data_IF_004108646734
#
_entry.id   IF_004108646734
#
_cell.length_a   1.000
_cell.length_b   1.000
_cell.length_c   1.000
_cell.angle_alpha   90.00
_cell.angle_beta   90.00
_cell.angle_gamma   90.00
#
_symmetry.space_group_name_H-M   'P 1'
#
loop_
_entity.id
_entity.type
_entity.pdbx_description
1 polymer ?
#
# COMPACT_ATOMS: atom_id res chain seq x y z
N UNK A 1 0.19 -3.26 -26.49
CA UNK A 1 0.87 -2.31 -25.41
C UNK A 1 1.12 -2.41 -24.29
N UNK A 2 1.83 -2.28 -23.56
CA UNK A 2 1.93 -2.93 -22.60
C UNK A 2 1.05 -2.05 -21.13
N UNK A 3 0.76 -2.68 -20.24
CA UNK A 3 0.14 -2.47 -19.38
C UNK A 3 0.72 -1.92 -18.03
N UNK A 4 0.51 -0.71 -17.55
CA UNK A 4 0.73 -0.29 -16.05
C UNK A 4 -0.15 -0.59 -15.03
N UNK A 5 -0.37 -1.49 -14.48
CA UNK A 5 -1.69 -1.16 -12.95
C UNK A 5 -1.22 -0.84 -11.71
N UNK A 6 -1.86 0.65 -11.74
CA UNK A 6 -1.26 1.34 -10.77
C UNK A 6 -1.48 1.29 -9.35
N UNK A 7 -2.76 0.01 -9.29
CA UNK A 7 -3.43 0.11 -8.21
C UNK A 7 -4.43 -1.50 -8.31
N UNK A 8 -3.28 -2.58 -7.46
CA UNK A 8 -3.67 -3.87 -7.36
C UNK A 8 -3.27 -4.69 -5.94
N UNK A 9 -4.14 -5.03 -5.43
CA UNK A 9 -3.84 -5.86 -4.07
C UNK A 9 -3.46 -7.49 -3.94
N UNK A 10 -2.27 -7.68 -4.85
CA UNK A 10 -1.29 -8.95 -4.76
C UNK A 10 -0.94 -9.04 -3.43
N UNK A 11 -1.03 -8.35 -2.66
CA UNK A 11 -0.65 -8.75 -0.68
C UNK A 11 -2.03 -10.00 -0.16
N UNK A 12 -2.85 -9.18 -0.70
CA UNK A 12 -4.35 -10.03 -0.49
C UNK A 12 -4.82 -11.74 -0.08
N UNK A 13 -5.12 -11.41 0.94
CA UNK A 13 -4.84 -13.52 1.45
C UNK A 13 -5.82 -14.13 0.39
N UNK A 14 -6.68 -13.40 -0.24
CA UNK A 14 -7.64 -13.75 -1.93
C UNK A 14 -6.33 -14.58 -2.72
N UNK A 15 -4.91 -13.98 -2.98
CA UNK A 15 -4.03 -14.54 -3.96
C UNK A 15 -3.70 -15.43 -3.19
N UNK A 16 -3.90 -16.23 -1.94
CA UNK A 16 -3.19 -17.08 -0.85
C UNK A 16 -2.22 -18.12 -1.63
N UNK A 17 -3.19 -19.41 -2.61
CA UNK A 17 -2.91 -20.18 -3.02
C UNK A 17 -2.31 -20.69 -4.58
N UNK A 18 -2.34 -18.96 -5.25
CA UNK A 18 -1.72 -18.79 -6.75
C UNK A 18 -0.62 -17.66 -6.58
N UNK A 19 -0.43 -16.63 -5.43
CA UNK A 19 0.13 -15.68 -5.73
C UNK A 19 1.42 -15.46 -6.53
N UNK A 20 2.25 -16.15 -6.03
CA UNK A 20 3.96 -16.52 -6.42
C UNK A 20 3.80 -17.06 -8.39
N UNK A 21 2.92 -17.50 -8.73
CA UNK A 21 2.15 -18.04 -10.05
C UNK A 21 1.50 -16.90 -11.07
N UNK A 22 0.29 -16.13 -10.49
CA UNK A 22 -0.31 -14.74 -11.12
C UNK A 22 1.19 -13.74 -11.35
N UNK A 23 1.78 -13.17 -10.10
CA UNK A 23 2.77 -12.32 -10.37
C UNK A 23 3.92 -12.99 -11.32
N UNK A 24 4.42 -13.91 -11.10
CA UNK A 24 5.36 -14.42 -12.31
C UNK A 24 4.82 -14.31 -13.47
N UNK A 25 3.30 -14.67 -13.93
CA UNK A 25 2.85 -14.27 -15.21
C UNK A 25 2.22 -13.02 -15.94
N UNK A 26 2.23 -12.21 -15.16
CA UNK A 26 2.24 -10.56 -14.91
C UNK A 26 3.04 -10.26 -16.66
N UNK A 27 4.12 -10.32 -16.82
CA UNK A 27 4.98 -9.70 -17.75
C UNK A 27 4.40 -10.22 -19.25
N UNK A 28 4.14 -11.60 -18.81
CA UNK A 28 4.09 -12.32 -20.54
C UNK A 28 2.46 -11.87 -20.82
N UNK A 29 1.34 -11.93 -19.75
CA UNK A 29 0.16 -11.46 -20.11
C UNK A 29 0.20 -9.69 -20.32
N UNK A 30 1.10 -8.99 -20.49
CA UNK A 30 1.26 -7.68 -20.69
C UNK A 30 1.14 -7.03 -19.70
N UNK A 31 0.75 -7.49 -18.36
CA UNK A 31 1.05 -6.08 -17.34
C UNK A 31 2.54 -6.45 -17.23
N UNK A 32 2.95 -4.70 -17.57
CA UNK A 32 4.77 -4.92 -17.50
C UNK A 32 4.97 -4.02 -16.09
N UNK A 33 4.07 -3.24 -15.37
CA UNK A 33 4.47 -2.73 -14.17
C UNK A 33 3.15 -3.11 -13.60
N UNK A 34 3.23 -3.21 -12.09
CA UNK A 34 2.39 -3.06 -11.12
C UNK A 34 2.96 -2.76 -9.60
N UNK A 35 1.82 -1.69 -9.25
CA UNK A 35 1.57 -1.15 -7.72
C UNK A 35 0.92 -1.88 -7.42
N UNK A 36 1.26 -2.23 -5.39
CA UNK A 36 0.58 -3.13 -4.99
C UNK A 36 0.42 -2.09 -3.55
N UNK A 37 -0.47 -1.58 -3.06
CA UNK A 37 -0.48 -0.51 -2.13
C UNK A 37 -1.01 -0.82 -0.62
N UNK A 38 -0.51 -0.97 0.24
CA UNK A 38 0.07 -0.91 1.66
C UNK A 38 -2.02 0.03 2.29
N UNK A 39 -2.74 -0.75 3.40
CA UNK A 39 -3.44 -0.17 3.62
C UNK A 39 -3.46 0.74 5.61
N UNK A 40 -2.50 -0.60 5.57
CA UNK A 40 -1.78 -0.48 7.15
C UNK A 40 -0.18 -0.71 7.07
N UNK A 41 0.43 -0.90 8.32
CA UNK A 41 2.15 -1.02 7.97
C UNK A 41 2.01 -2.55 7.65
N UNK A 42 1.13 -3.52 8.02
CA UNK A 42 1.30 -4.99 7.76
C UNK A 42 1.12 -5.23 6.24
N UNK A 43 0.37 -4.59 5.93
CA UNK A 43 0.00 -4.56 4.48
C UNK A 43 1.34 -4.05 3.67
N UNK A 44 1.44 -2.64 3.82
CA UNK A 44 2.55 -2.27 3.70
C UNK A 44 3.44 -2.72 4.05
N UNK A 45 3.99 -3.30 4.45
CA UNK A 45 5.44 -4.69 4.68
C UNK A 45 5.06 -5.78 3.56
N UNK A 46 3.82 -6.29 3.16
CA UNK A 46 3.32 -6.92 3.00
C UNK A 46 3.91 -6.95 1.03
N UNK A 47 2.88 -5.50 0.48
CA UNK A 47 3.60 -5.06 -0.45
C UNK A 47 5.13 -5.02 -1.21
N UNK A 48 6.01 -4.51 -0.12
CA UNK A 48 7.22 -4.16 -0.33
C UNK A 48 8.10 -5.84 -0.07
N UNK A 49 7.14 -6.78 0.44
CA UNK A 49 7.86 -8.05 0.16
C UNK A 49 8.22 -8.37 -1.18
N UNK A 50 6.70 -8.30 -1.53
CA UNK A 50 5.89 -8.65 -3.31
C UNK A 50 7.22 -8.09 -4.24
N UNK A 51 7.35 -6.78 -3.76
CA UNK A 51 8.47 -6.20 -4.86
C UNK A 51 9.42 -6.65 -4.75
N UNK A 52 10.35 -7.15 -3.76
CA UNK A 52 11.45 -7.50 -3.23
C UNK A 52 11.75 -9.05 -4.57
N UNK A 53 10.22 -9.24 -4.27
CA UNK A 53 10.51 -11.02 -4.80
C UNK A 53 10.29 -10.74 -6.05
N UNK A 54 9.10 -9.45 -7.08
CA UNK A 54 9.17 -9.11 -8.28
C UNK A 54 9.67 -8.29 -9.23
N UNK A 55 10.53 -8.35 -10.18
CA UNK A 55 11.51 -6.89 -10.56
C UNK A 55 10.17 -5.72 -11.10
N UNK A 56 9.18 -6.65 -11.52
CA UNK A 56 7.95 -5.38 -12.22
C UNK A 56 6.81 -5.35 -11.01
N UNK A 57 7.02 -5.66 -9.74
CA UNK A 57 5.98 -5.11 -8.63
C UNK A 57 6.88 -3.86 -7.72
N UNK A 58 5.77 -3.08 -7.39
CA UNK A 58 6.61 -2.16 -6.56
C UNK A 58 5.31 -1.73 -6.13
N UNK A 59 5.79 -0.75 -4.74
CA UNK A 59 4.64 -0.75 -3.54
C UNK A 59 4.11 0.90 -3.37
N UNK A 60 3.19 1.24 -2.79
CA UNK A 60 2.67 2.27 -2.32
C UNK A 60 2.77 1.76 -0.73
N UNK A 61 2.73 2.88 0.06
CA UNK A 61 3.05 2.37 1.12
C UNK A 61 1.91 3.91 2.00
N UNK A 62 1.26 2.97 3.11
CA UNK A 62 0.43 4.31 3.72
C UNK A 62 -0.49 4.01 4.91
N UNK A 63 -1.36 4.55 5.19
CA UNK A 63 -2.62 3.97 6.42
C UNK A 63 -3.83 4.38 5.63
N UNK A 64 -4.73 3.60 5.29
CA UNK A 64 -5.54 3.73 5.19
C UNK A 64 -7.06 4.73 5.97
N UNK A 65 -7.67 5.27 5.51
CA UNK A 65 -8.57 6.78 6.46
C UNK A 65 -9.57 5.40 7.35
N UNK A 66 -10.20 4.13 6.51
CA UNK A 66 -10.85 3.04 7.51
C UNK A 66 -9.43 2.27 8.82
N UNK A 67 -8.53 2.11 7.97
CA UNK A 67 -7.51 1.78 9.50
C UNK A 67 -6.71 2.32 9.93
N UNK A 68 -6.95 3.67 10.26
CA UNK A 68 -6.11 5.13 10.55
C UNK A 68 -6.10 4.69 12.41
N UNK A 69 -7.18 4.07 12.73
CA UNK A 69 -7.38 3.88 14.33
C UNK A 69 -6.32 3.21 15.28
N UNK A 70 -6.41 4.24 16.06
CA UNK A 70 -4.96 4.43 17.20
C UNK A 70 -3.53 3.90 16.72
N UNK A 71 -3.08 4.69 15.62
CA UNK A 71 -2.12 4.71 14.92
C UNK A 71 -1.65 6.04 15.57
N UNK A 72 0.18 5.59 16.61
CA UNK A 72 0.36 6.45 17.14
C UNK A 72 1.97 7.26 16.32
N UNK A 73 2.27 8.01 17.03
CA UNK A 73 3.55 8.78 16.71
C UNK A 73 4.70 7.72 15.72
N UNK A 74 4.75 6.51 16.53
CA UNK A 74 6.04 5.57 16.46
C UNK A 74 5.64 4.65 14.75
N UNK A 75 4.53 4.19 14.64
CA UNK A 75 3.83 3.67 13.89
C UNK A 75 3.78 4.76 12.59
N UNK A 76 3.65 5.76 12.54
CA UNK A 76 4.60 6.73 11.64
C UNK A 76 5.64 6.85 11.21
N UNK A 77 6.54 7.06 12.23
CA UNK A 77 7.87 6.78 12.24
C UNK A 77 7.94 5.48 11.33
N UNK A 78 7.49 4.19 11.73
CA UNK A 78 7.80 3.56 11.01
C UNK A 78 7.73 3.12 9.21
N UNK A 79 6.25 3.71 9.09
CA UNK A 79 5.83 4.23 8.04
C UNK A 79 7.29 5.10 7.19
N UNK A 80 7.70 5.82 7.98
CA UNK A 80 8.61 6.78 7.10
C UNK A 80 10.02 5.87 6.59
N UNK A 81 10.33 4.90 8.01
CA UNK A 81 11.03 3.87 7.48
C UNK A 81 10.89 2.87 6.27
N UNK A 82 9.62 2.59 5.84
CA UNK A 82 9.07 1.77 4.46
C UNK A 82 9.23 2.69 3.46
N UNK A 83 8.82 4.38 3.70
CA UNK A 83 8.96 4.82 2.54
C UNK A 83 10.60 5.40 1.78
N UNK A 84 11.65 4.76 2.62
CA UNK A 84 12.80 4.80 2.15
C UNK A 84 13.35 3.65 1.38
N UNK A 85 12.40 2.36 1.11
CA UNK A 85 12.79 1.49 -0.04
C UNK A 85 12.54 1.99 -1.21
N UNK A 86 13.45 1.27 -1.92
CA UNK A 86 13.69 1.31 -3.22
C UNK A 86 12.62 1.33 -4.34
N UNK A 87 12.00 0.54 -4.00
CA UNK A 87 10.62 -0.36 -3.89
C UNK A 87 9.37 0.14 -3.66
N UNK A 88 9.70 1.14 -2.75
CA UNK A 88 8.54 2.25 -2.51
C UNK A 88 8.52 3.55 -3.76
N UNK A 89 7.18 3.78 -3.98
CA UNK A 89 7.40 4.53 -5.32
C UNK A 89 5.98 5.22 -5.32
N UNK A 90 5.05 5.17 -4.03
CA UNK A 90 4.28 6.45 -3.46
C UNK A 90 3.78 5.99 -1.85
N UNK A 91 3.62 7.33 -1.92
CA UNK A 91 2.34 6.95 0.22
C UNK A 91 0.49 6.99 -1.02
N UNK A 92 0.74 5.64 0.00
CA UNK A 92 -0.98 5.49 -0.28
C UNK A 92 -0.73 3.45 -0.13
N UNK A 93 -2.26 3.43 0.44
CA UNK A 93 -3.36 4.34 0.45
C UNK A 93 -3.09 5.03 1.91
N UNK A 94 -4.06 6.56 1.02
CA UNK A 94 -3.84 7.63 2.58
C UNK A 94 -5.38 8.45 1.63
N UNK A 95 -6.03 9.02 2.76
CA UNK A 95 -6.90 9.90 2.30
C UNK A 95 -7.56 10.04 3.62
N UNK A 96 -9.05 10.30 3.05
CA UNK A 96 -10.52 10.79 4.23
C UNK A 96 -11.29 9.67 3.77
N UNK A 97 -12.06 8.84 4.30
CA UNK A 97 -13.52 8.28 4.31
C UNK A 97 -14.30 8.70 5.21
N UNK A 98 -15.51 9.09 4.80
CA UNK A 98 -16.60 9.97 5.40
C UNK A 98 -17.52 8.85 5.00
N UNK A 99 -17.69 8.10 4.07
CA UNK A 99 -19.06 7.81 3.68
C UNK A 99 -19.53 6.10 5.02
N UNK A 100 -18.69 5.69 5.87
CA UNK A 100 -18.94 4.47 6.20
C UNK A 100 -18.93 5.29 7.79
N UNK A 101 -20.26 4.84 8.80
CA UNK A 101 -20.35 5.70 10.43
C UNK A 101 -19.22 4.90 10.71
N UNK A 102 -18.70 4.17 10.96
CA UNK A 102 -18.08 2.68 12.05
C UNK A 102 -16.55 3.58 11.43
N UNK A 103 -16.40 4.30 10.42
CA UNK A 103 -15.01 4.68 10.67
C UNK A 103 -14.41 5.33 11.31
N UNK A 104 -12.91 5.81 11.17
CA UNK A 104 -12.40 6.55 12.86
C UNK A 104 -12.82 7.98 12.48
N UNK A 105 -12.92 8.91 13.49
CA UNK A 105 -13.28 10.01 13.77
C UNK A 105 -12.67 11.08 12.55
N UNK A 106 -13.53 11.63 11.64
CA UNK A 106 -13.23 12.95 10.43
C UNK A 106 -11.91 13.41 11.21
N UNK A 107 -11.90 13.96 12.55
CA UNK A 107 -10.69 14.62 12.52
C UNK A 107 -9.50 13.72 12.83
N UNK A 108 -9.12 12.68 13.41
CA UNK A 108 -8.35 11.77 13.67
C UNK A 108 -7.97 11.35 12.00
N UNK A 109 -8.66 11.03 11.02
CA UNK A 109 -8.40 10.91 9.60
C UNK A 109 -7.78 11.81 9.42
N UNK A 110 -8.04 12.90 9.42
CA UNK A 110 -7.53 14.30 8.54
C UNK A 110 -5.94 14.68 9.40
N UNK A 111 -5.51 14.22 10.44
CA UNK A 111 -4.38 14.43 11.32
C UNK A 111 -3.69 13.21 10.83
N UNK A 112 -3.74 12.27 10.51
CA UNK A 112 -2.79 11.06 10.06
C UNK A 112 -2.77 11.41 8.90
N UNK A 113 -3.74 11.73 7.68
CA UNK A 113 -3.59 11.83 6.23
C UNK A 113 -2.40 13.14 6.35
N UNK A 114 -2.62 14.17 7.18
CA UNK A 114 -1.58 15.14 7.17
C UNK A 114 -0.30 15.12 7.53
N UNK A 115 -0.29 14.27 8.29
CA UNK A 115 1.18 13.58 8.68
C UNK A 115 1.74 12.82 7.65
N UNK A 116 1.08 11.70 7.00
CA UNK A 116 1.17 10.96 5.77
C UNK A 116 2.15 11.45 4.53
N UNK A 117 1.22 12.56 4.63
CA UNK A 117 2.12 13.85 3.31
C UNK A 117 3.19 14.33 3.75
N UNK A 118 3.33 14.67 4.91
CA UNK A 118 4.82 15.18 5.41
C UNK A 118 6.19 13.97 4.45
N UNK A 119 6.05 13.23 3.95
CA UNK A 119 7.16 11.86 3.52
C UNK A 119 7.18 12.36 2.21
N UNK A 120 6.17 13.03 1.69
CA UNK A 120 6.68 13.48 0.20
C UNK A 120 7.38 14.77 -0.12
#
# INVERSE_FOLDING_TARGET
MPIFDTHAHYDSSAFNPDREAVLAALPEAGVALVVDPGCDLPTSRAALALAEQFPHVYAAVGIHPEDCAGYTDADLDALRQLCRHDKAVAIGEIGLDYYWAENPPREFQQQVFRLSLIHI
#
